data_IF_823309386805
#
_entry.id   IF_823309386805
#
_cell.length_a   1.000
_cell.length_b   1.000
_cell.length_c   1.000
_cell.angle_alpha   90.00
_cell.angle_beta   90.00
_cell.angle_gamma   90.00
#
_symmetry.space_group_name_H-M   'P 1'
#
loop_
_entity.id
_entity.type
_entity.pdbx_description
1 polymer ?
#
# COMPACT_ATOMS: atom_id res chain seq x y z
N UNK A 1 7.97 7.48 22.44
CA UNK A 1 7.76 6.44 21.77
C UNK A 1 5.95 6.69 21.36
N UNK A 2 6.03 7.58 20.42
CA UNK A 2 4.09 7.99 19.99
C UNK A 2 3.93 6.35 19.64
N UNK A 3 2.96 6.08 19.81
CA UNK A 3 1.52 5.67 19.17
C UNK A 3 0.97 5.90 18.12
N UNK A 4 1.63 5.55 16.63
CA UNK A 4 1.04 6.06 15.71
C UNK A 4 -0.53 5.58 15.43
N UNK A 5 -1.12 6.34 16.35
CA UNK A 5 -2.90 6.37 16.80
C UNK A 5 -3.93 6.08 15.26
N UNK A 6 -2.92 5.68 14.33
CA UNK A 6 -3.85 5.42 12.96
C UNK A 6 -3.67 3.83 12.18
N UNK A 7 -2.92 3.26 13.09
CA UNK A 7 -2.05 2.07 12.79
C UNK A 7 -3.04 1.09 13.84
N UNK A 8 -3.19 -0.56 13.59
CA UNK A 8 -3.31 -1.09 14.19
C UNK A 8 -2.86 -1.69 15.53
N UNK A 9 -2.97 -2.04 16.97
CA UNK A 9 -1.98 -2.33 17.68
C UNK A 9 -1.72 -3.78 17.27
N UNK A 10 -0.55 -3.63 17.95
CA UNK A 10 -0.13 -5.31 17.84
C UNK A 10 0.29 -5.62 19.08
N UNK A 11 -0.29 -6.29 20.11
CA UNK A 11 -0.38 -6.30 21.04
C UNK A 11 0.23 -8.12 21.36
N UNK A 12 1.58 -8.55 22.11
CA UNK A 12 1.81 -9.89 21.90
C UNK A 12 1.03 -11.00 22.84
N UNK A 13 0.19 -10.19 24.02
CA UNK A 13 -0.45 -10.84 25.09
C UNK A 13 -1.89 -11.24 24.81
N UNK A 14 -2.15 -10.65 23.86
CA UNK A 14 -3.37 -11.30 23.06
C UNK A 14 -3.15 -12.03 21.83
N UNK A 15 -1.86 -12.43 21.48
CA UNK A 15 -1.85 -12.98 20.06
C UNK A 15 -2.37 -14.26 20.05
N UNK A 16 -3.09 -15.04 19.78
CA UNK A 16 -3.48 -16.13 19.42
C UNK A 16 -3.01 -16.51 17.85
N UNK A 17 -1.98 -17.29 17.93
CA UNK A 17 -1.32 -17.80 17.08
C UNK A 17 -2.18 -18.55 15.83
N UNK A 18 -2.94 -19.34 16.49
CA UNK A 18 -3.27 -20.46 15.68
C UNK A 18 -4.64 -19.44 14.60
N UNK A 19 -5.24 -18.49 14.89
CA UNK A 19 -6.15 -17.79 14.19
C UNK A 19 -5.16 -16.62 13.42
N UNK A 20 -3.96 -16.33 13.49
CA UNK A 20 -3.22 -15.69 12.83
C UNK A 20 -3.21 -16.21 11.14
N UNK A 21 -3.32 -15.39 10.74
CA UNK A 21 -3.50 -15.18 8.64
C UNK A 21 -2.72 -13.78 8.17
N UNK A 22 -2.24 -14.21 7.23
CA UNK A 22 -1.88 -13.22 6.35
C UNK A 22 -2.81 -12.12 6.21
N UNK A 23 -4.30 -12.30 6.02
CA UNK A 23 -5.31 -11.49 5.85
C UNK A 23 -5.68 -10.77 7.81
N UNK A 24 -4.97 -10.72 8.66
CA UNK A 24 -5.51 -10.31 9.87
C UNK A 24 -5.17 -8.69 9.69
N UNK A 25 -6.16 -7.97 10.12
CA UNK A 25 -5.43 -6.84 10.33
C UNK A 25 -4.62 -5.96 10.53
N UNK A 26 -4.46 -6.52 12.16
CA UNK A 26 -2.74 -6.81 12.97
C UNK A 26 -1.38 -6.88 11.79
N UNK A 27 -1.80 -7.60 10.65
CA UNK A 27 -0.60 -8.01 10.03
C UNK A 27 -0.65 -6.90 8.72
N UNK A 28 -1.85 -7.17 7.88
CA UNK A 28 -1.59 -6.17 7.14
C UNK A 28 -1.62 -4.91 7.22
N UNK A 29 -1.64 -4.45 8.40
CA UNK A 29 -1.31 -2.94 9.25
C UNK A 29 0.22 -2.75 8.50
N UNK A 30 0.93 -3.75 8.88
CA UNK A 30 2.40 -3.42 8.85
C UNK A 30 3.46 -4.16 7.92
N UNK A 31 2.89 -5.37 7.44
CA UNK A 31 3.64 -5.79 6.47
C UNK A 31 2.59 -6.43 5.76
N UNK A 32 3.86 -6.01 4.26
CA UNK A 32 3.33 -7.12 3.21
C UNK A 32 2.83 -8.12 2.97
N UNK A 33 1.76 -8.87 2.11
CA UNK A 33 1.29 -10.14 2.16
C UNK A 33 1.45 -10.82 0.90
N UNK A 34 1.33 -9.92 -0.13
CA UNK A 34 1.94 -10.30 -1.60
C UNK A 34 2.83 -9.40 -1.86
N UNK A 35 4.37 -10.42 -2.80
CA UNK A 35 4.63 -9.42 -3.54
C UNK A 35 4.19 -9.14 -5.33
N UNK A 36 4.29 -7.99 -5.59
CA UNK A 36 4.26 -8.24 -7.11
C UNK A 36 5.66 -7.31 -8.32
N UNK A 37 5.96 -8.13 -8.81
CA UNK A 37 7.11 -8.00 -9.93
C UNK A 37 6.56 -6.97 -11.18
N UNK A 38 6.97 -5.84 -11.75
CA UNK A 38 6.81 -5.64 -12.85
C UNK A 38 7.62 -5.78 -13.68
N UNK A 39 7.64 -6.32 -15.08
CA UNK A 39 8.66 -6.37 -15.98
C UNK A 39 7.71 -5.67 -17.05
N UNK A 40 8.84 -5.52 -18.39
CA UNK A 40 8.46 -5.02 -19.37
C UNK A 40 9.77 -4.26 -20.05
N UNK A 41 9.64 -3.99 -21.62
CA UNK A 41 10.87 -3.47 -22.09
C UNK A 41 11.30 -1.89 -21.56
N UNK A 42 12.30 -1.88 -22.19
CA UNK A 42 13.26 -0.52 -21.83
C UNK A 42 12.07 0.66 -21.83
N UNK A 43 12.28 1.80 -21.39
CA UNK A 43 11.34 2.64 -21.52
C UNK A 43 9.29 2.87 -21.28
N UNK A 44 9.27 1.47 -20.83
CA UNK A 44 8.01 1.66 -20.92
C UNK A 44 7.41 2.56 -19.37
N UNK A 45 8.00 2.84 -18.67
CA UNK A 45 7.92 3.58 -17.10
C UNK A 45 7.61 2.44 -15.91
N UNK A 46 8.02 1.36 -16.17
CA UNK A 46 7.94 0.31 -15.27
C UNK A 46 7.58 1.24 -13.38
N UNK A 47 8.90 1.72 -13.25
CA UNK A 47 9.38 2.29 -12.34
C UNK A 47 7.98 3.78 -11.63
N UNK A 48 7.80 3.75 -13.07
CA UNK A 48 6.75 5.32 -12.96
C UNK A 48 5.32 4.93 -12.58
N UNK A 49 4.78 3.27 -12.53
CA UNK A 49 3.48 2.81 -12.43
C UNK A 49 3.97 2.06 -10.55
N UNK A 50 5.18 1.98 -10.42
CA UNK A 50 5.58 1.31 -9.54
C UNK A 50 5.35 2.49 -8.27
N UNK A 51 5.80 3.83 -8.39
CA UNK A 51 5.35 5.19 -7.88
C UNK A 51 4.19 5.79 -8.01
N UNK A 52 3.60 5.52 -9.30
CA UNK A 52 1.79 5.79 -8.95
C UNK A 52 0.87 5.16 -8.07
N UNK A 53 1.62 4.13 -7.96
CA UNK A 53 0.63 2.76 -6.88
C UNK A 53 1.34 3.30 -5.54
N UNK A 54 2.58 2.87 -5.02
CA UNK A 54 2.80 3.44 -3.76
C UNK A 54 3.67 4.70 -2.81
N UNK A 55 3.20 5.30 -4.35
CA UNK A 55 3.84 7.08 -3.77
C UNK A 55 5.41 7.26 -3.93
N UNK A 56 5.87 5.48 -3.58
CA UNK A 56 7.47 5.59 -3.35
C UNK A 56 8.62 5.71 -4.81
N UNK A 57 9.24 6.54 -4.56
CA UNK A 57 10.18 6.62 -5.80
C UNK A 57 11.32 5.49 -5.46
N UNK A 58 11.72 4.34 -6.13
CA UNK A 58 12.39 3.09 -6.06
C UNK A 58 13.75 3.45 -6.83
N UNK A 59 14.15 4.62 -7.41
CA UNK A 59 15.59 5.03 -7.64
C UNK A 59 15.91 5.31 -6.44
N UNK A 60 17.15 4.77 -5.88
CA UNK A 60 17.89 5.30 -4.74
C UNK A 60 19.34 5.52 -5.27
N UNK A 61 19.99 5.16 -6.20
CA UNK A 61 21.44 5.36 -6.66
C UNK A 61 21.46 6.65 -7.37
N UNK A 62 22.36 7.81 -7.29
CA UNK A 62 23.06 8.51 -8.05
C UNK A 62 23.15 8.61 -9.54
N UNK A 63 23.95 7.19 -9.53
CA UNK A 63 23.79 6.71 -11.28
C UNK A 63 22.91 6.30 -12.04
N UNK A 64 22.26 5.60 -11.27
CA UNK A 64 20.41 5.26 -11.77
C UNK A 64 19.93 6.73 -12.30
N UNK A 65 19.67 7.51 -11.31
CA UNK A 65 19.07 9.16 -11.37
C UNK A 65 19.77 9.94 -12.22
N UNK A 66 20.99 9.84 -12.79
CA UNK A 66 21.73 10.21 -13.56
C UNK A 66 21.41 9.80 -14.96
N UNK A 67 20.94 8.11 -15.04
CA UNK A 67 21.17 7.85 -16.63
C UNK A 67 19.76 7.43 -16.55
N UNK A 68 18.65 7.61 -15.55
CA UNK A 68 17.01 7.42 -15.92
C UNK A 68 16.97 6.10 -16.17
N UNK A 69 18.02 4.67 -15.67
CA UNK A 69 17.60 3.68 -15.72
C UNK A 69 17.77 2.73 -14.43
N UNK A 70 16.97 1.50 -14.34
CA UNK A 70 16.90 0.80 -13.42
C UNK A 70 17.69 -0.35 -13.72
N UNK A 71 19.07 -0.38 -12.71
CA UNK A 71 20.09 -1.37 -12.50
C UNK A 71 19.83 -1.98 -11.62
N UNK A 72 19.49 -1.78 -10.14
CA UNK A 72 19.21 -2.54 -9.10
C UNK A 72 17.74 -2.72 -9.05
N UNK A 73 17.39 -3.72 -8.42
CA UNK A 73 15.94 -4.22 -7.69
C UNK A 73 15.12 -2.83 -6.44
N UNK A 74 14.50 -2.56 -7.43
CA UNK A 74 13.91 -0.95 -6.45
C UNK A 74 12.48 -2.00 -5.82
N UNK A 75 12.28 -1.63 -4.54
CA UNK A 75 11.40 -1.83 -3.97
C UNK A 75 10.30 -1.20 -3.05
N UNK A 76 9.29 -1.18 -3.56
CA UNK A 76 8.04 -0.38 -2.59
C UNK A 76 7.06 -1.41 -2.17
N UNK A 77 6.62 -0.65 -0.66
CA UNK A 77 5.71 -1.06 -0.35
C UNK A 77 4.21 -0.53 -0.32
N UNK A 78 2.59 -1.02 -0.90
CA UNK A 78 1.11 -0.43 -1.06
C UNK A 78 0.23 -0.86 -0.28
N UNK A 79 -0.34 0.08 0.47
CA UNK A 79 -1.70 -0.32 0.80
C UNK A 79 -2.66 -0.35 -0.01
N UNK A 80 -3.67 -1.33 -0.04
CA UNK A 80 -4.57 -1.59 -1.13
C UNK A 80 -5.63 -1.17 0.37
N UNK A 81 -7.07 -0.14 -0.65
CA UNK A 81 -7.94 0.26 0.44
C UNK A 81 -9.54 -0.44 -0.58
N UNK A 82 -10.25 -0.65 0.28
CA UNK A 82 -11.99 -0.79 -0.24
C UNK A 82 -12.67 0.26 0.49
N UNK A 83 -13.70 0.78 -0.53
CA UNK A 83 -14.65 1.94 0.13
C UNK A 83 -15.86 0.80 0.62
N UNK A 84 -16.37 1.12 1.78
CA UNK A 84 -17.43 0.42 2.59
C UNK A 84 -18.55 0.68 2.25
N UNK A 85 -18.51 1.84 1.14
CA UNK A 85 -19.98 2.09 0.73
C UNK A 85 -19.74 1.45 -0.51
N UNK A 86 -21.43 0.96 -0.66
CA UNK A 86 -22.26 -0.09 -1.66
C UNK A 86 -22.19 0.38 -2.90
N UNK A 87 -22.72 2.49 -2.62
CA UNK A 87 -22.81 3.00 -3.83
C UNK A 87 -21.27 3.46 -4.68
N UNK A 88 -20.44 2.89 -3.88
CA UNK A 88 -19.09 3.33 -4.51
C UNK A 88 -19.03 2.24 -5.33
N UNK A 89 -19.04 2.63 -7.11
CA UNK A 89 -19.17 1.56 -7.76
C UNK A 89 -17.65 0.53 -8.40
N UNK A 90 -17.26 -0.33 -8.55
CA UNK A 90 -15.80 -0.47 -8.87
C UNK A 90 -15.82 -0.09 -10.52
N UNK A 91 -14.58 0.27 -10.60
CA UNK A 91 -13.25 0.64 -10.09
C UNK A 91 -13.07 0.84 -9.20
N UNK A 92 -13.69 2.34 -8.57
CA UNK A 92 -13.36 3.47 -8.33
C UNK A 92 -13.44 3.21 -6.91
N UNK A 93 -14.30 2.27 -6.13
CA UNK A 93 -13.93 1.84 -4.52
C UNK A 93 -13.05 1.25 -4.14
N UNK A 94 -11.74 1.09 -4.98
CA UNK A 94 -10.36 0.48 -4.66
C UNK A 94 -9.68 1.80 -4.86
N UNK A 95 -8.50 1.97 -3.76
CA UNK A 95 -7.64 3.38 -3.71
C UNK A 95 -6.28 2.27 -3.61
N UNK A 96 -5.01 2.59 -3.84
CA UNK A 96 -3.58 2.75 -3.18
C UNK A 96 -3.17 3.60 -3.00
N UNK A 97 -2.43 3.40 -1.40
CA UNK A 97 -1.43 4.67 -1.02
C UNK A 97 -0.37 3.89 -0.63
N UNK A 98 0.78 4.67 -0.08
CA UNK A 98 2.12 4.53 0.48
C UNK A 98 1.55 4.07 1.88
N UNK A 99 2.62 3.33 1.86
CA UNK A 99 2.43 2.89 3.63
C UNK A 99 2.49 3.54 4.82
N UNK A 100 2.86 4.77 4.47
CA UNK A 100 3.06 5.96 5.96
C UNK A 100 1.40 5.99 6.08
N UNK A 101 0.36 5.82 5.31
CA UNK A 101 -0.95 6.07 5.12
C UNK A 101 -1.51 4.91 6.91
N UNK A 102 -2.76 5.73 7.14
CA UNK A 102 -3.42 5.43 8.21
C UNK A 102 -4.41 3.69 7.55
N UNK A 103 -4.33 2.74 8.56
CA UNK A 103 -5.06 1.86 7.95
C UNK A 103 -6.66 1.91 7.51
N UNK A 104 -7.40 3.15 8.50
CA UNK A 104 -8.50 4.04 7.86
C UNK A 104 -8.94 5.37 7.34
N UNK A 105 -9.30 5.41 5.88
CA UNK A 105 -9.07 6.89 5.37
C UNK A 105 -10.48 7.33 4.92
N UNK A 106 -10.68 8.70 4.10
CA UNK A 106 -12.07 8.97 4.25
C UNK A 106 -12.20 8.91 2.52
N UNK A 107 -12.90 8.31 1.60
CA UNK A 107 -13.09 8.39 0.32
C UNK A 107 -13.11 9.57 -0.15
N UNK A 108 -12.28 9.86 -0.89
CA UNK A 108 -11.89 10.83 -1.77
C UNK A 108 -13.00 11.38 -2.88
N UNK A 109 -13.79 10.06 -3.06
CA UNK A 109 -15.04 10.22 -4.13
C UNK A 109 -16.18 11.16 -3.70
N UNK A 110 -16.19 12.30 -4.65
CA UNK A 110 -17.17 13.66 -4.28
C UNK A 110 -18.81 12.42 -3.70
N UNK A 111 -19.15 13.08 -2.84
CA UNK A 111 -20.72 12.56 -2.84
C UNK A 111 -20.52 11.15 -1.88
N UNK A 112 -19.44 10.28 -1.75
CA UNK A 112 -19.20 9.34 -1.31
C UNK A 112 -18.75 10.06 0.31
N UNK A 113 -19.74 9.55 1.55
CA UNK A 113 -19.60 9.54 2.71
C UNK A 113 -18.96 8.12 3.49
N UNK A 114 -18.46 7.11 2.74
CA UNK A 114 -17.89 6.11 3.03
C UNK A 114 -16.38 6.14 3.40
N UNK A 115 -15.78 5.23 4.20
CA UNK A 115 -14.38 5.12 4.75
C UNK A 115 -13.85 3.93 4.02
N UNK A 116 -12.32 4.64 3.40
CA UNK A 116 -11.71 3.33 2.78
C UNK A 116 -10.48 2.48 3.75
N UNK A 117 -10.82 1.38 3.81
CA UNK A 117 -10.62 0.10 4.67
C UNK A 117 -9.61 -0.70 4.50
N UNK A 118 -8.43 -0.52 5.07
CA UNK A 118 -7.11 -1.36 4.03
C UNK A 118 -7.66 -3.17 4.13
N UNK A 119 -7.74 -3.54 3.10
CA UNK A 119 -7.41 -5.04 2.26
C UNK A 119 -5.90 -5.30 2.57
N UNK A 120 -4.96 -4.89 1.59
CA UNK A 120 -4.19 -5.75 1.33
C UNK A 120 -2.66 -4.77 2.05
#
# INVERSE_FOLDING_TARGET
MTEKAQLAVQDVNSLDITKLSPLTPEVISRQATINIGTIGHVAHGKTTVVRAISTVHTIRHKNELIRNITIKLGYANAKIYKCDNPECPPPGCYRSFGSANADVVDCEREGCGGKLRLVR
#
